data_IF_837424242117
#
_entry.id   IF_837424242117
#
_cell.length_a   1.000
_cell.length_b   1.000
_cell.length_c   1.000
_cell.angle_alpha   90.00
_cell.angle_beta   90.00
_cell.angle_gamma   90.00
#
_symmetry.space_group_name_H-M   'P 1'
#
loop_
_entity.id
_entity.type
_entity.pdbx_description
1 polymer ?
#
# COMPACT_ATOMS: atom_id res chain seq x y z
N UNK A 1 -8.45 -0.83 -8.40
CA UNK A 1 -8.51 -1.43 -8.93
C UNK A 1 -6.67 -2.45 -8.83
N UNK A 2 -6.60 -3.73 -8.37
CA UNK A 2 -5.58 -3.96 -7.88
C UNK A 2 -5.38 -4.80 -9.65
N UNK A 3 -3.62 -4.64 -9.70
CA UNK A 3 -2.60 -4.90 -10.34
C UNK A 3 -1.70 -6.22 -10.10
N UNK A 4 -1.21 -7.09 -11.01
CA UNK A 4 -0.40 -7.72 -11.32
C UNK A 4 0.90 -7.33 -11.09
N UNK A 5 2.09 -7.93 -11.07
CA UNK A 5 3.45 -7.06 -11.26
C UNK A 5 3.80 -6.87 -12.51
N UNK A 6 3.60 -8.00 -13.68
CA UNK A 6 3.65 -7.55 -14.82
C UNK A 6 2.71 -6.44 -15.83
N UNK A 7 1.25 -6.19 -15.26
CA UNK A 7 0.30 -5.20 -15.43
C UNK A 7 1.17 -3.88 -14.77
N UNK A 8 1.76 -3.51 -13.61
CA UNK A 8 2.38 -2.53 -13.21
C UNK A 8 3.65 -2.04 -13.74
N UNK A 9 4.33 -3.15 -14.47
CA UNK A 9 5.50 -2.75 -14.61
C UNK A 9 5.42 -2.55 -16.07
N UNK A 10 4.43 -2.68 -17.06
CA UNK A 10 3.99 -2.57 -18.89
C UNK A 10 3.22 -1.09 -18.13
N UNK A 11 2.75 -0.39 -17.26
CA UNK A 11 2.02 0.98 -17.30
C UNK A 11 2.71 1.80 -16.57
N UNK A 12 4.03 1.82 -15.53
CA UNK A 12 4.80 2.69 -15.05
C UNK A 12 6.19 1.99 -14.97
N UNK A 13 6.51 0.64 -16.03
CA UNK A 13 8.31 0.53 -15.82
C UNK A 13 8.81 -0.13 -14.79
N UNK A 14 9.96 -0.68 -14.67
CA UNK A 14 10.63 -1.31 -13.95
C UNK A 14 10.29 -0.69 -12.64
N UNK A 15 10.00 -1.60 -11.73
CA UNK A 15 9.60 -1.49 -10.37
C UNK A 15 10.60 -1.67 -9.63
N UNK A 16 10.99 -0.93 -8.62
CA UNK A 16 11.73 -1.27 -7.18
C UNK A 16 11.54 -2.58 -6.53
N UNK A 17 12.49 -3.38 -6.59
CA UNK A 17 11.88 -5.02 -5.58
C UNK A 17 11.16 -4.61 -4.05
N UNK A 18 10.48 -5.28 -4.03
CA UNK A 18 9.61 -5.21 -2.97
C UNK A 18 10.31 -5.30 -1.28
N UNK A 19 10.38 -4.21 -1.17
CA UNK A 19 10.99 -4.01 0.43
C UNK A 19 10.24 -4.19 1.60
N UNK A 20 10.95 -3.77 3.07
CA UNK A 20 10.49 -3.47 4.07
C UNK A 20 10.92 -2.69 4.55
N UNK A 21 10.48 -1.81 5.86
CA UNK A 21 11.67 -0.90 6.56
C UNK A 21 11.48 -1.56 7.59
N UNK A 22 10.79 -2.41 8.22
CA UNK A 22 11.22 -3.49 9.37
C UNK A 22 10.92 -4.67 9.21
N UNK A 23 11.71 -5.89 8.67
CA UNK A 23 11.27 -7.38 9.09
C UNK A 23 10.09 -8.11 9.23
N UNK A 24 10.02 -7.42 10.39
CA UNK A 24 8.14 -8.05 11.47
C UNK A 24 7.10 -7.28 10.57
N UNK A 25 7.16 -6.37 9.70
CA UNK A 25 6.37 -6.22 8.87
C UNK A 25 5.57 -7.02 8.06
N UNK A 26 4.34 -6.69 7.68
CA UNK A 26 3.38 -7.79 7.08
C UNK A 26 3.21 -6.76 5.67
N UNK A 27 3.64 -5.86 5.24
CA UNK A 27 3.14 -5.34 4.12
C UNK A 27 4.77 -5.07 3.60
N UNK A 28 4.60 -5.28 1.87
CA UNK A 28 5.80 -5.19 1.30
C UNK A 28 5.70 -3.95 0.24
N UNK A 29 6.54 -2.66 0.23
CA UNK A 29 6.36 -1.71 -0.66
C UNK A 29 7.04 -1.71 -1.90
N UNK A 30 6.87 -1.23 -3.19
CA UNK A 30 7.39 -1.21 -4.09
C UNK A 30 7.15 0.79 -4.49
N UNK A 31 7.74 0.90 -5.88
CA UNK A 31 7.72 2.13 -6.58
C UNK A 31 8.16 2.18 -7.76
N UNK A 32 8.21 2.75 -9.05
CA UNK A 32 8.30 2.67 -9.95
C UNK A 32 9.72 3.33 -10.27
N UNK A 33 10.77 2.55 -10.43
CA UNK A 33 12.24 3.16 -10.59
C UNK A 33 12.68 4.39 -11.24
N UNK A 34 11.29 4.68 -12.65
CA UNK A 34 11.76 5.70 -13.79
C UNK A 34 10.85 6.97 -13.31
N UNK A 35 9.42 7.03 -12.31
CA UNK A 35 8.94 8.05 -12.39
C UNK A 35 8.86 8.59 -10.69
N UNK A 36 8.42 9.60 -11.09
CA UNK A 36 8.57 10.66 -9.41
C UNK A 36 7.72 10.24 -8.51
N UNK A 37 8.36 9.99 -6.86
CA UNK A 37 7.92 9.84 -6.35
C UNK A 37 6.48 9.93 -5.50
N UNK A 38 5.92 10.75 -6.56
CA UNK A 38 4.53 10.52 -5.95
C UNK A 38 3.76 9.14 -6.31
N UNK A 39 3.60 8.01 -6.88
CA UNK A 39 2.91 6.54 -7.01
C UNK A 39 3.62 5.54 -5.84
N UNK A 40 3.27 5.49 -4.78
CA UNK A 40 3.15 4.50 -3.87
C UNK A 40 2.13 2.96 -3.75
N UNK A 41 3.41 2.16 -4.32
CA UNK A 41 2.43 0.97 -4.52
C UNK A 41 2.55 -0.06 -2.68
N UNK A 42 2.13 -0.72 -2.74
CA UNK A 42 2.24 -1.47 -1.40
C UNK A 42 1.31 -3.05 -1.93
N UNK A 43 2.06 -4.17 -1.30
CA UNK A 43 1.08 -5.38 -1.43
C UNK A 43 1.42 -6.43 0.09
N UNK A 44 0.56 -7.53 0.18
CA UNK A 44 0.43 -7.80 1.47
C UNK A 44 1.05 -9.72 1.17
N UNK A 45 1.65 -9.44 0.03
CA UNK A 45 1.26 -11.00 -0.65
C UNK A 45 2.58 -11.01 -1.43
N UNK A 46 3.04 -10.15 -2.12
CA UNK A 46 3.92 -9.41 -3.53
C UNK A 46 3.17 -10.38 -4.71
N UNK A 47 1.80 -10.76 -4.87
CA UNK A 47 0.89 -10.95 -5.73
C UNK A 47 0.16 -10.07 -6.25
N UNK A 48 -0.89 -9.62 -5.51
CA UNK A 48 -1.54 -8.17 -5.45
C UNK A 48 -1.27 -7.60 -5.37
N UNK A 49 -1.20 -5.91 -5.89
CA UNK A 49 -0.25 -4.72 -5.55
C UNK A 49 -1.55 -3.66 -5.86
N UNK A 50 -1.50 -3.28 -4.79
CA UNK A 50 -2.28 -1.36 -4.94
C UNK A 50 -1.55 -0.39 -4.82
N UNK A 51 -2.12 0.39 -5.58
CA UNK A 51 -2.09 1.59 -5.79
C UNK A 51 -2.59 2.48 -4.66
N UNK A 52 -1.96 3.25 -3.64
CA UNK A 52 -2.44 4.03 -2.35
C UNK A 52 -3.16 4.69 -2.55
N UNK A 53 -3.16 5.75 -3.26
CA UNK A 53 -4.56 6.56 -4.02
C UNK A 53 -5.37 6.26 -4.35
N UNK A 54 -5.47 5.15 -5.55
CA UNK A 54 -6.56 4.74 -6.26
C UNK A 54 -7.41 3.64 -5.12
N UNK A 55 -6.31 2.49 -4.40
CA UNK A 55 -6.90 1.36 -3.69
C UNK A 55 -7.42 2.02 -2.32
N UNK A 56 -6.57 2.30 -1.70
CA UNK A 56 -6.77 2.52 0.29
C UNK A 56 -7.24 3.62 0.15
N UNK A 57 -8.69 3.52 1.36
CA UNK A 57 -9.05 2.41 1.89
C UNK A 57 -10.01 1.89 1.35
N UNK A 58 -10.81 2.61 0.45
CA UNK A 58 -11.97 1.60 -0.66
C UNK A 58 -11.58 0.32 -1.29
N UNK A 59 -10.67 -0.49 -1.36
CA UNK A 59 -10.41 -1.34 -2.57
C UNK A 59 -10.18 -2.45 -1.40
N UNK A 60 -9.41 -2.13 -0.38
CA UNK A 60 -9.30 -3.23 0.70
C UNK A 60 -10.26 -3.84 1.45
N UNK A 61 -9.72 -4.72 2.09
CA UNK A 61 -10.57 -5.43 3.23
C UNK A 61 -10.57 -4.88 4.29
N UNK A 62 -11.51 -4.80 5.42
CA UNK A 62 -11.29 -3.91 6.62
C UNK A 62 -9.73 -4.44 7.62
N UNK A 63 -9.65 -5.99 7.42
CA UNK A 63 -8.44 -6.44 8.30
C UNK A 63 -7.38 -5.79 7.26
N UNK A 64 -7.31 -5.48 6.16
CA UNK A 64 -5.87 -5.13 5.29
C UNK A 64 -5.74 -3.70 5.33
N UNK A 65 -6.87 -2.66 6.19
CA UNK A 65 -7.22 -1.53 6.16
C UNK A 65 -6.93 -1.54 7.26
N UNK A 66 -6.83 -2.12 8.48
CA UNK A 66 -6.57 -1.98 9.67
C UNK A 66 -4.96 -2.21 9.83
N UNK A 67 -4.02 -3.47 8.93
CA UNK A 67 -2.69 -3.64 9.18
C UNK A 67 -1.95 -2.77 8.25
N UNK A 68 -2.79 -2.04 7.52
CA UNK A 68 -2.42 -1.08 6.27
C UNK A 68 -1.96 0.37 7.26
N UNK A 69 -3.15 0.63 8.25
CA UNK A 69 -2.78 1.58 9.61
C UNK A 69 -1.90 1.42 10.32
N UNK A 70 -2.38 0.20 10.50
CA UNK A 70 -1.36 -0.34 11.88
C UNK A 70 0.00 0.36 11.72
N UNK A 71 0.54 0.20 10.60
CA UNK A 71 1.85 -0.35 10.04
C UNK A 71 2.40 0.77 9.39
N UNK A 72 1.91 1.69 8.64
CA UNK A 72 1.75 3.41 8.12
C UNK A 72 0.84 4.40 8.29
N UNK A 73 0.90 4.39 10.21
CA UNK A 73 -0.05 5.26 10.41
C UNK A 73 -0.05 6.67 9.77
N UNK A 74 1.10 7.08 9.34
CA UNK A 74 1.10 8.36 8.55
C UNK A 74 0.20 8.56 7.30
N UNK A 75 0.75 7.74 6.43
CA UNK A 75 0.01 7.26 5.30
C UNK A 75 -0.98 7.05 5.16
N UNK A 76 -1.87 5.99 6.16
CA UNK A 76 -3.34 6.27 6.44
C UNK A 76 -3.83 7.16 6.66
N UNK A 77 -3.30 8.36 7.36
CA UNK A 77 -4.11 9.57 8.14
C UNK A 77 -4.42 10.62 6.81
N UNK A 78 -3.08 10.68 6.13
CA UNK A 78 -3.24 11.36 4.64
C UNK A 78 -4.51 11.03 4.09
N UNK A 79 -5.69 9.58 3.94
CA UNK A 79 -6.55 9.54 3.24
C UNK A 79 -7.13 9.13 4.68
N UNK A 80 -7.47 9.68 5.63
CA UNK A 80 -8.75 9.91 6.74
C UNK A 80 -8.95 8.77 7.53
N UNK A 81 -7.57 7.16 7.58
CA UNK A 81 -7.86 6.33 8.22
C UNK A 81 -6.81 6.59 9.68
N UNK A 82 -7.34 5.93 10.61
CA UNK A 82 -6.94 6.13 11.89
C UNK A 82 -7.29 5.08 12.89
N UNK A 83 -6.14 4.07 13.87
CA UNK A 83 -6.43 3.32 14.96
C UNK A 83 -6.72 4.24 16.29
N UNK A 84 -7.78 4.16 16.82
CA UNK A 84 -8.01 5.06 17.82
C UNK A 84 -8.52 4.28 18.83
N UNK A 85 -8.00 3.42 20.21
CA UNK A 85 -8.06 2.40 21.01
C UNK A 85 -8.32 1.31 20.72
N UNK A 86 -7.42 0.99 19.54
CA UNK A 86 -7.04 -0.28 18.95
C UNK A 86 -8.78 -0.78 17.98
N UNK A 87 -9.64 0.12 17.42
CA UNK A 87 -10.31 0.46 16.71
C UNK A 87 -10.20 1.48 15.16
N UNK A 88 -10.04 0.75 14.14
CA UNK A 88 -10.16 1.26 12.81
C UNK A 88 -10.98 2.23 12.84
N UNK A 89 -11.07 3.86 12.34
CA UNK A 89 -11.85 4.50 12.38
C UNK A 89 -11.28 5.29 10.41
N UNK A 90 -12.25 5.46 9.73
CA UNK A 90 -11.81 6.02 8.20
C UNK A 90 -12.58 7.11 7.96
N UNK A 91 -12.38 8.39 7.97
CA UNK A 91 -13.64 9.75 7.12
C UNK A 91 -13.77 9.38 6.05
#
# INVERSE_FOLDING_TARGET
MYMTKEELEARYGSMVCFYKEDPDERIWHTYPMKENFVTYFFSFNRKIIYQFWEDFPQNLTREEVYLFTKENPRMAELRGCRIIHGQLICE
#
